data_IF_167122782196
#
_entry.id   IF_167122782196
#
_cell.length_a   1.000
_cell.length_b   1.000
_cell.length_c   1.000
_cell.angle_alpha   90.00
_cell.angle_beta   90.00
_cell.angle_gamma   90.00
#
_symmetry.space_group_name_H-M   'P 1'
#
loop_
_entity.id
_entity.type
_entity.pdbx_description
1 polymer ?
#
# COMPACT_ATOMS: atom_id res chain seq x y z
N UNK A 1 15.87 -16.08 19.08
CA UNK A 1 17.37 -15.38 19.66
C UNK A 1 18.08 -16.32 20.68
N UNK A 2 16.83 -17.06 21.58
CA UNK A 2 17.48 -17.55 22.89
C UNK A 2 18.00 -19.28 22.49
N UNK A 3 17.78 -19.38 21.63
CA UNK A 3 18.24 -20.74 21.40
C UNK A 3 19.43 -20.95 20.46
N UNK A 4 19.95 -19.65 20.18
CA UNK A 4 21.08 -19.65 19.15
C UNK A 4 22.44 -19.04 20.17
N UNK A 5 23.47 -19.67 19.51
CA UNK A 5 25.34 -18.91 20.30
C UNK A 5 24.89 -17.97 19.98
N UNK A 6 25.44 -16.52 20.74
CA UNK A 6 25.24 -15.30 20.89
C UNK A 6 24.10 -14.49 20.50
N UNK A 7 23.28 -15.80 20.67
CA UNK A 7 21.46 -14.78 20.65
C UNK A 7 21.22 -13.39 20.50
N UNK A 8 21.78 -12.68 21.92
CA UNK A 8 21.62 -11.27 21.81
C UNK A 8 22.37 -10.56 20.79
N UNK A 9 23.76 -10.54 20.25
CA UNK A 9 24.32 -9.84 19.16
C UNK A 9 23.41 -10.02 18.05
N UNK A 10 22.62 -11.20 17.59
CA UNK A 10 21.77 -11.34 16.79
C UNK A 10 20.98 -10.74 16.64
N UNK A 11 20.76 -10.78 17.88
CA UNK A 11 18.74 -10.11 18.12
C UNK A 11 19.08 -8.54 17.76
N UNK A 12 19.98 -7.58 18.28
CA UNK A 12 20.13 -6.68 18.31
C UNK A 12 20.71 -6.06 17.03
N UNK A 13 21.74 -7.06 15.89
CA UNK A 13 21.76 -6.61 14.45
C UNK A 13 20.64 -6.86 13.96
N UNK A 14 19.53 -7.66 14.28
CA UNK A 14 18.24 -7.83 13.64
C UNK A 14 16.96 -7.08 13.71
N UNK A 15 17.05 -6.61 15.24
CA UNK A 15 16.17 -5.28 15.24
C UNK A 15 16.39 -3.98 14.96
N UNK A 16 17.90 -3.71 14.25
CA UNK A 16 18.42 -2.64 13.91
C UNK A 16 17.90 -2.40 12.84
N UNK A 17 18.31 -3.50 11.86
CA UNK A 17 18.01 -3.89 10.65
C UNK A 17 16.37 -3.56 10.34
N UNK A 18 15.91 -4.41 11.18
CA UNK A 18 14.25 -4.42 11.15
C UNK A 18 13.79 -2.63 11.48
N UNK A 19 13.94 -1.87 12.45
CA UNK A 19 13.72 -0.83 12.16
C UNK A 19 14.24 0.00 11.45
N UNK A 20 15.07 -0.12 10.64
CA UNK A 20 15.40 0.52 9.54
C UNK A 20 14.79 0.36 8.18
N UNK A 21 14.65 -0.88 7.85
CA UNK A 21 13.55 -0.77 6.81
C UNK A 21 12.21 -0.67 7.12
N UNK A 22 11.80 -0.62 8.50
CA UNK A 22 10.18 0.10 8.80
C UNK A 22 10.41 1.32 8.67
N UNK A 23 11.83 2.02 9.03
CA UNK A 23 11.69 3.68 8.79
C UNK A 23 11.87 4.37 7.43
N UNK A 24 11.98 3.39 6.47
CA UNK A 24 12.05 3.33 4.99
C UNK A 24 10.46 3.48 4.57
N UNK A 25 10.16 2.42 5.05
CA UNK A 25 8.71 2.06 4.26
C UNK A 25 7.84 3.34 4.94
N UNK A 26 7.90 3.67 6.20
CA UNK A 26 7.22 4.76 6.53
C UNK A 26 7.41 5.74 6.21
N UNK A 27 8.25 6.22 5.54
CA UNK A 27 8.47 7.35 4.95
C UNK A 27 8.04 7.52 3.71
N UNK A 28 8.26 6.41 3.02
CA UNK A 28 7.58 6.15 1.64
C UNK A 28 6.20 6.54 1.52
N UNK A 29 5.36 5.71 3.23
CA UNK A 29 4.01 5.95 2.89
C UNK A 29 3.55 7.11 3.22
N UNK A 30 4.53 8.04 3.88
CA UNK A 30 3.99 9.37 4.54
C UNK A 30 4.24 10.58 3.15
N UNK A 31 4.92 10.12 2.34
CA UNK A 31 5.47 10.58 1.66
C UNK A 31 3.93 10.90 0.60
N UNK A 32 3.87 9.69 0.45
CA UNK A 32 1.82 9.82 -0.41
C UNK A 32 0.65 11.24 -0.19
N UNK A 33 0.98 10.77 0.88
CA UNK A 33 0.12 11.93 1.91
C UNK A 33 0.28 13.17 2.09
N UNK A 34 1.52 13.79 2.36
CA UNK A 34 2.10 14.63 1.92
C UNK A 34 1.76 15.14 0.32
N UNK A 35 2.73 14.67 -0.38
CA UNK A 35 2.36 15.33 -1.85
C UNK A 35 0.86 15.84 -2.11
N UNK A 36 -0.15 14.64 -1.76
CA UNK A 36 -1.61 15.03 -1.81
C UNK A 36 -1.95 16.06 -1.49
N UNK A 37 -1.30 16.68 0.07
CA UNK A 37 -1.90 18.06 0.57
C UNK A 37 -1.24 19.03 -0.11
N UNK A 38 -0.21 18.64 -1.00
CA UNK A 38 1.09 20.00 -1.44
C UNK A 38 0.29 20.42 -2.92
N UNK A 39 -0.17 18.94 -3.71
CA UNK A 39 -0.45 18.86 -5.01
C UNK A 39 -2.12 19.71 -5.30
N UNK A 40 -2.34 18.85 -4.21
CA UNK A 40 -3.97 19.25 -4.27
C UNK A 40 -4.37 20.46 -3.62
N UNK A 41 -4.00 20.21 -1.90
CA UNK A 41 -4.37 21.06 -1.92
C UNK A 41 -3.69 22.48 -1.37
N UNK A 42 -2.54 22.78 -2.36
CA UNK A 42 -1.13 23.76 -2.17
C UNK A 42 -0.79 23.91 -1.00
N UNK A 43 -0.78 23.27 -0.18
CA UNK A 43 0.22 23.70 1.13
C UNK A 43 1.65 23.53 0.83
N UNK A 44 2.32 24.64 2.21
CA UNK A 44 3.33 24.54 1.83
C UNK A 44 4.31 23.30 2.39
N UNK A 45 5.23 22.75 1.80
CA UNK A 45 5.62 21.21 2.19
C UNK A 45 5.82 21.00 3.68
N UNK A 46 6.76 21.61 4.43
CA UNK A 46 6.44 21.53 6.20
C UNK A 46 5.26 21.78 6.30
N UNK A 47 4.32 22.55 6.11
CA UNK A 47 3.19 22.61 6.72
C UNK A 47 2.34 20.94 6.69
N UNK A 48 2.14 20.81 5.13
CA UNK A 48 1.86 18.82 4.74
C UNK A 48 2.53 17.90 5.25
N UNK A 49 4.13 18.22 5.96
CA UNK A 49 4.24 17.26 6.52
C UNK A 49 3.97 16.71 8.03
N UNK A 50 3.68 18.25 8.72
CA UNK A 50 3.63 18.36 10.08
C UNK A 50 2.12 17.40 10.44
N UNK A 51 0.94 17.98 9.34
CA UNK A 51 -0.50 17.58 9.09
C UNK A 51 -0.28 16.29 9.16
N UNK A 52 0.61 15.53 8.00
CA UNK A 52 0.56 14.22 7.45
C UNK A 52 0.79 13.58 8.93
N UNK A 53 2.07 13.79 9.56
CA UNK A 53 2.27 13.24 10.52
C UNK A 53 1.64 12.97 11.83
N UNK A 54 0.96 14.34 11.85
CA UNK A 54 -0.18 14.69 13.47
C UNK A 54 -1.27 13.33 13.02
N UNK A 55 -1.79 13.30 11.98
CA UNK A 55 -2.83 12.56 11.39
C UNK A 55 -2.58 11.53 11.60
N UNK A 56 -1.71 10.93 11.21
CA UNK A 56 -1.18 8.91 10.85
C UNK A 56 -0.58 8.64 12.78
N UNK A 57 -0.68 9.77 13.38
CA UNK A 57 0.20 9.32 14.41
C UNK A 57 -1.31 9.50 15.35
N UNK A 58 -2.02 10.17 15.33
CA UNK A 58 -3.30 9.98 16.05
C UNK A 58 -3.87 8.77 16.04
N UNK A 59 -4.00 8.57 14.51
CA UNK A 59 -4.86 7.10 13.79
C UNK A 59 -3.67 6.10 14.77
N UNK A 60 -2.85 5.98 14.58
CA UNK A 60 -1.66 5.33 14.97
C UNK A 60 -2.41 5.21 16.43
N UNK A 61 -2.30 6.24 17.48
CA UNK A 61 -3.08 6.32 18.65
C UNK A 61 -3.76 5.52 19.33
N UNK A 62 -5.10 5.67 18.44
CA UNK A 62 -6.12 4.93 17.83
C UNK A 62 -5.80 3.46 17.88
N UNK A 63 -4.96 3.02 17.03
CA UNK A 63 -5.05 1.06 16.46
C UNK A 63 -4.17 0.53 17.97
N UNK A 64 -3.37 1.27 18.31
CA UNK A 64 -2.59 0.77 19.84
C UNK A 64 -3.51 1.11 20.80
N UNK A 65 -4.26 1.65 21.27
CA UNK A 65 -5.27 1.67 22.06
C UNK A 65 -6.12 0.41 22.38
N UNK A 66 -6.67 -0.08 20.91
CA UNK A 66 -7.77 -0.59 20.76
C UNK A 66 -7.42 -2.18 21.04
N UNK A 67 -5.86 -2.45 21.21
CA UNK A 67 -5.48 -3.85 22.04
C UNK A 67 -5.55 -3.30 23.69
N UNK A 68 -5.82 -2.87 24.12
CA UNK A 68 -5.46 -2.46 25.51
C UNK A 68 -6.70 -1.91 26.07
N UNK A 69 -6.71 -0.97 26.74
CA UNK A 69 -7.96 0.17 26.95
C UNK A 69 -9.31 0.09 25.71
N UNK A 70 -9.23 0.50 24.87
CA UNK A 70 -9.94 0.03 23.77
C UNK A 70 -10.56 -1.54 23.28
N UNK A 71 -10.51 -2.01 24.06
CA UNK A 71 -10.30 -3.36 23.44
C UNK A 71 -12.16 -3.86 23.57
N UNK A 72 -12.91 -3.01 24.74
CA UNK A 72 -13.88 -3.66 24.61
C UNK A 72 -15.13 -2.47 23.48
N UNK A 73 -14.43 -2.14 22.47
CA UNK A 73 -14.96 -1.60 21.34
C UNK A 73 -14.70 -2.02 20.16
N UNK A 74 -15.40 -3.30 20.00
CA UNK A 74 -15.56 -3.95 19.24
C UNK A 74 -16.81 -3.86 17.77
N UNK A 75 -16.65 -4.11 16.78
CA UNK A 75 -18.06 -3.93 16.16
C UNK A 75 -17.45 -5.16 14.52
N UNK A 76 -18.60 -5.75 14.88
CA UNK A 76 -18.31 -7.02 13.81
C UNK A 76 -17.47 -7.81 14.38
N UNK A 77 -16.90 -8.29 15.31
CA UNK A 77 -15.88 -9.19 16.23
C UNK A 77 -14.24 -8.34 16.03
N UNK A 78 -14.38 -6.96 15.35
CA UNK A 78 -12.94 -6.52 14.97
C UNK A 78 -13.36 -5.33 15.92
N UNK A 79 -11.86 -5.16 16.59
CA UNK A 79 -11.49 -3.97 17.38
C UNK A 79 -10.88 -3.24 16.24
N UNK A 80 -10.94 -1.59 16.43
CA UNK A 80 -10.78 -0.71 15.84
C UNK A 80 -9.20 -0.75 14.90
N UNK A 81 -8.75 -1.16 15.22
CA UNK A 81 -7.32 -1.82 14.38
C UNK A 81 -7.85 -2.65 13.23
N UNK A 82 -8.57 -3.57 13.83
CA UNK A 82 -9.28 -4.85 12.90
C UNK A 82 -9.98 -4.15 11.60
N UNK A 83 -10.91 -3.65 11.67
CA UNK A 83 -11.54 -2.76 10.77
C UNK A 83 -10.88 -1.91 10.12
N UNK A 84 -10.09 -1.11 10.24
CA UNK A 84 -8.91 -0.05 9.74
C UNK A 84 -8.33 -1.18 8.73
N UNK A 85 -7.52 -2.31 9.07
CA UNK A 85 -6.74 -3.36 8.53
C UNK A 85 -7.94 -3.51 7.01
N UNK A 86 -9.32 -3.90 7.58
CA UNK A 86 -10.01 -4.81 6.75
C UNK A 86 -9.90 -4.01 5.49
N UNK A 87 -10.81 -2.92 6.15
CA UNK A 87 -11.07 -1.25 4.95
C UNK A 87 -9.85 -1.14 4.10
N UNK A 88 -8.93 -0.93 4.63
CA UNK A 88 -7.65 -0.99 3.63
C UNK A 88 -7.11 -2.04 2.95
N UNK A 89 -7.05 -2.92 3.45
CA UNK A 89 -5.98 -4.09 3.11
C UNK A 89 -6.82 -4.84 2.32
N UNK A 90 -7.73 -4.50 2.70
CA UNK A 90 -9.16 -6.25 1.83
C UNK A 90 -10.10 -5.44 0.85
N UNK A 91 -10.27 -4.01 0.87
CA UNK A 91 -11.39 -3.34 0.34
C UNK A 91 -10.38 -1.98 -0.67
N UNK A 92 -9.70 -1.20 0.02
CA UNK A 92 -9.21 0.54 -0.75
C UNK A 92 -8.10 -0.55 -1.32
N UNK A 93 -6.95 -1.28 -1.14
CA UNK A 93 -5.91 -1.70 -1.92
C UNK A 93 -6.37 -2.62 -2.82
N UNK A 94 -7.20 -3.44 -3.12
CA UNK A 94 -7.77 -4.06 -4.21
C UNK A 94 -8.38 -3.28 -5.16
N UNK A 95 -9.12 -2.82 -4.86
CA UNK A 95 -10.10 -1.73 -5.35
C UNK A 95 -9.74 -0.65 -6.02
N UNK A 96 -8.34 -0.11 -5.49
CA UNK A 96 -7.60 0.99 -5.81
C UNK A 96 -6.89 0.70 -7.33
N UNK A 97 -6.42 -0.86 -6.58
CA UNK A 97 -5.12 -1.91 -7.92
C UNK A 97 -6.41 -1.99 -9.42
N UNK A 98 -7.81 -2.41 -8.59
CA UNK A 98 -8.50 -2.82 -10.16
C UNK A 98 -8.89 -1.62 -10.92
N UNK A 99 -9.13 -0.85 -10.10
CA UNK A 99 -9.14 0.82 -11.24
C UNK A 99 -8.09 1.27 -11.53
N UNK A 100 -6.65 1.36 -11.16
CA UNK A 100 -5.64 1.45 -12.28
C UNK A 100 -5.02 0.61 -13.16
N UNK A 101 -5.37 -1.01 -12.97
CA UNK A 101 -5.39 -1.73 -13.96
C UNK A 101 -6.12 -1.44 -15.24
N UNK A 102 -7.74 -1.26 -14.95
CA UNK A 102 -8.58 -1.20 -15.41
C UNK A 102 -8.45 0.36 -16.15
N UNK A 103 -7.96 1.19 -15.77
CA UNK A 103 -7.60 2.65 -16.56
C UNK A 103 -6.55 2.35 -17.46
N UNK A 104 -5.60 2.00 -17.16
CA UNK A 104 -4.26 1.40 -17.98
C UNK A 104 -4.24 0.81 -19.21
N UNK A 105 -5.58 -0.60 -19.08
CA UNK A 105 -5.62 -1.83 -19.72
C UNK A 105 -6.39 -1.02 -20.82
N UNK A 106 -7.73 -0.20 -20.50
CA UNK A 106 -8.95 -0.15 -21.26
C UNK A 106 -9.21 1.59 -21.74
N UNK A 107 -8.67 2.36 -21.03
CA UNK A 107 -8.93 3.97 -21.27
C UNK A 107 -7.67 4.68 -21.40
N UNK A 108 -6.73 4.01 -20.91
CA UNK A 108 -5.18 5.19 -21.81
C UNK A 108 -4.73 4.95 -22.82
N UNK A 109 -3.89 6.08 -23.22
CA UNK A 109 -3.60 5.80 -24.63
C UNK A 109 -2.50 4.92 -24.89
N UNK A 110 -2.81 3.99 -25.85
CA UNK A 110 -1.47 2.98 -26.15
C UNK A 110 -0.22 3.68 -26.83
N UNK A 111 -0.34 4.93 -26.94
CA UNK A 111 0.69 5.43 -27.63
C UNK A 111 1.79 5.96 -26.87
N UNK A 112 0.92 6.66 -25.66
CA UNK A 112 1.16 7.32 -24.41
C UNK A 112 2.28 6.03 -23.52
N UNK A 113 1.51 5.15 -23.45
CA UNK A 113 1.80 3.79 -22.72
C UNK A 113 3.29 2.98 -23.73
N UNK A 114 3.44 2.91 -24.97
CA UNK A 114 4.34 2.53 -25.43
C UNK A 114 5.61 3.81 -25.42
N UNK A 115 5.73 5.08 -25.34
CA UNK A 115 6.07 6.57 -25.41
C UNK A 115 6.95 6.14 -24.00
N UNK A 116 6.49 6.01 -22.83
CA UNK A 116 6.32 5.72 -21.44
C UNK A 116 7.31 4.62 -21.20
N UNK A 117 7.11 3.53 -21.59
CA UNK A 117 7.72 2.19 -21.66
C UNK A 117 9.25 1.80 -22.23
N UNK A 118 8.76 2.56 -23.66
CA UNK A 118 10.03 2.32 -24.13
C UNK A 118 11.38 3.80 -24.30
N UNK A 119 11.16 4.99 -23.14
CA UNK A 119 11.74 5.84 -22.80
C UNK A 119 12.04 6.40 -24.18
N UNK A 120 10.88 7.03 -24.57
CA UNK A 120 10.55 7.43 -26.01
C UNK A 120 11.21 6.98 -27.22
N UNK A 121 11.62 5.83 -27.30
CA UNK A 121 11.89 4.51 -28.21
C UNK A 121 13.47 4.51 -28.30
N UNK A 122 14.03 5.06 -26.64
CA UNK A 122 15.64 4.67 -26.69
C UNK A 122 15.44 2.85 -26.19
N UNK A 123 14.32 2.54 -25.68
CA UNK A 123 14.58 1.18 -25.38
C UNK A 123 13.52 0.15 -26.41
N UNK A 124 14.09 -0.76 -26.75
CA UNK A 124 13.28 -2.03 -27.63
C UNK A 124 12.13 -2.51 -26.87
N UNK A 125 11.34 -1.80 -27.07
CA UNK A 125 9.53 -2.33 -27.12
C UNK A 125 9.09 -3.59 -27.36
N UNK A 126 10.56 -5.09 -27.15
CA UNK A 126 9.45 -6.00 -27.28
C UNK A 126 8.72 -6.77 -27.02
N UNK A 127 8.70 -6.07 -25.64
CA UNK A 127 8.26 -6.92 -24.09
C UNK A 127 6.24 -6.00 -24.23
N UNK A 128 6.60 -5.04 -24.70
CA UNK A 128 5.01 -4.48 -24.80
C UNK A 128 3.85 -4.84 -25.14
N UNK A 129 3.95 -5.95 -26.21
CA UNK A 129 2.97 -6.83 -26.32
C UNK A 129 2.40 -7.72 -25.00
N UNK A 130 3.41 -8.19 -24.90
CA UNK A 130 3.14 -8.94 -23.21
C UNK A 130 2.59 -8.36 -22.24
N UNK A 131 3.25 -7.34 -22.17
CA UNK A 131 3.28 -6.28 -20.43
C UNK A 131 1.68 -6.05 -20.87
N UNK A 132 1.09 -5.50 -22.20
CA UNK A 132 -0.21 -5.30 -22.48
C UNK A 132 -1.44 -6.19 -22.16
N UNK A 133 -0.74 -7.48 -22.48
CA UNK A 133 -1.52 -8.61 -22.60
C UNK A 133 -1.67 -9.02 -21.15
N UNK A 134 -0.73 -8.73 -20.02
CA UNK A 134 -0.94 -9.11 -18.71
C UNK A 134 -1.73 -7.66 -18.18
N UNK A 135 -1.53 -6.84 -18.35
CA UNK A 135 -2.47 -5.93 -17.52
C UNK A 135 -4.03 -5.43 -18.21
N UNK A 136 -4.31 -5.92 -19.49
CA UNK A 136 -5.40 -5.91 -19.97
C UNK A 136 -6.41 -6.64 -19.52
N UNK A 137 -5.42 -8.78 -19.44
CA UNK A 137 -6.53 -9.63 -19.53
C UNK A 137 -6.13 -10.48 -17.97
N UNK A 138 -4.65 -10.62 -17.83
CA UNK A 138 -4.17 -11.06 -16.22
C UNK A 138 -4.32 -10.44 -15.32
N UNK A 139 -3.82 -9.30 -14.99
CA UNK A 139 -4.15 -8.40 -13.82
C UNK A 139 -5.49 -8.07 -13.37
N UNK A 140 -6.37 -7.64 -14.51
CA UNK A 140 -8.20 -7.48 -13.89
C UNK A 140 -8.36 -8.86 -13.46
N UNK A 141 -8.56 -10.08 -14.16
CA UNK A 141 -8.96 -11.08 -13.51
C UNK A 141 -8.07 -12.09 -12.52
N UNK A 142 -6.96 -11.43 -11.66
CA UNK A 142 -6.66 -12.11 -10.74
C UNK A 142 -6.90 -10.66 -9.67
N UNK A 143 -6.80 -9.60 -10.01
CA UNK A 143 -7.34 -8.85 -8.82
C UNK A 143 -8.85 -9.11 -8.59
N UNK A 144 -9.56 -8.84 -9.28
CA UNK A 144 -10.96 -9.44 -9.04
C UNK A 144 -11.03 -10.85 -8.47
N UNK A 145 -10.69 -11.72 -8.79
CA UNK A 145 -10.79 -12.88 -7.83
C UNK A 145 -9.95 -12.71 -6.43
N UNK A 146 -8.88 -11.96 -6.22
CA UNK A 146 -8.61 -11.60 -4.72
C UNK A 146 -9.29 -10.52 -4.05
N UNK A 147 -9.62 -9.68 -4.87
CA UNK A 147 -11.14 -9.40 -4.02
C UNK A 147 -12.24 -9.81 -3.97
N UNK A 148 -13.02 -10.99 -4.72
CA UNK A 148 -13.58 -11.16 -4.52
C UNK A 148 -13.47 -12.32 -2.69
N UNK A 149 -12.48 -12.90 -3.23
CA UNK A 149 -11.65 -13.48 -1.92
C UNK A 149 -12.37 -13.11 -0.78
N UNK A 150 -11.40 -12.13 -1.02
CA UNK A 150 -11.35 -11.18 0.41
C UNK A 150 -13.29 -10.56 0.82
N UNK A 151 -14.16 -10.37 -0.10
CA UNK A 151 -15.42 -10.14 0.37
C UNK A 151 -16.39 -11.85 0.75
N UNK A 152 -15.58 -12.55 0.82
CA UNK A 152 -15.80 -14.23 1.06
C UNK A 152 -17.22 -14.89 0.23
N UNK A 153 -17.49 -14.12 -0.82
CA UNK A 153 -18.09 -14.28 -1.97
C UNK A 153 -17.50 -16.22 -2.47
N UNK A 154 -16.04 -16.03 -2.20
CA UNK A 154 -15.24 -17.32 -3.21
C UNK A 154 -14.15 -17.66 -1.72
N UNK A 155 -14.33 -18.93 -1.66
CA UNK A 155 -13.69 -19.61 -0.99
C UNK A 155 -12.39 -20.18 -1.89
N UNK A 156 -11.01 -19.91 -2.31
CA UNK A 156 -10.26 -20.25 -2.94
C UNK A 156 -9.84 -21.82 -2.26
#
# INVERSE_FOLDING_TARGET
>A
FDKMPFGSVFAVLFFLLLSIAALTSTISLLEVIVAYLVEELHMLRKRATIAASLSVSVLGLLTVLSFGALSNIQVGGKNVFGILEFLTSNIMLPAGGFFIVLFIGWFFSKDLIRKELTNDGALKGTLLPTYMFIVKFIAPVAIAMVFLYFLGIVKL
#
